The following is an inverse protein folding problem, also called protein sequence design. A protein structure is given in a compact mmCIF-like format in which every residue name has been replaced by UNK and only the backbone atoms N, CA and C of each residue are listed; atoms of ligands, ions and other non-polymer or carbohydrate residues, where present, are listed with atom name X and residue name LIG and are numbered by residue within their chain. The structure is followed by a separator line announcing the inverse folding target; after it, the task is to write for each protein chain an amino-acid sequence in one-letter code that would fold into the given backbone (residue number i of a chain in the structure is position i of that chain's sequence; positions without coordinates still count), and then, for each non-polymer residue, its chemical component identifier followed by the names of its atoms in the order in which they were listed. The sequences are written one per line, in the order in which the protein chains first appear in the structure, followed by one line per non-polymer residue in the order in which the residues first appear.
data_IF_195644229253
#
_entry.id   IF_195644229253
#
_cell.length_a   1.000
_cell.length_b   1.000
_cell.length_c   1.000
_cell.angle_alpha   90.00
_cell.angle_beta   90.00
_cell.angle_gamma   90.00
#
_symmetry.space_group_name_H-M   'P 1'
#
loop_
_entity.id
_entity.type
_entity.pdbx_description
1 polymer ?
#
# COMPACT_ATOMS: atom_id res chain seq x y z
N UNK A 1 0.89 -1.64 -14.44
CA UNK A 1 1.25 -3.06 -13.45
C UNK A 1 -0.16 -4.23 -13.64
N UNK A 2 0.38 -5.26 -14.06
CA UNK A 2 -0.76 -6.53 -14.60
C UNK A 2 -0.86 -7.23 -13.05
N UNK A 3 0.18 -7.52 -12.18
CA UNK A 3 -0.08 -8.24 -11.00
C UNK A 3 -1.37 -7.13 -10.09
N UNK A 4 -1.33 -5.99 -9.88
CA UNK A 4 -1.69 -5.31 -8.99
C UNK A 4 -3.12 -4.98 -9.70
N UNK A 5 -3.33 -5.05 -10.65
CA UNK A 5 -4.78 -4.67 -11.48
C UNK A 5 -5.16 -6.28 -11.58
N UNK A 6 -4.78 -7.47 -11.53
CA UNK A 6 -5.18 -8.83 -10.84
C UNK A 6 -5.70 -8.74 -9.79
N UNK A 7 -4.93 -8.86 -8.70
CA UNK A 7 -5.48 -8.48 -6.92
C UNK A 7 -6.49 -7.49 -7.40
N UNK A 8 -6.82 -6.04 -7.50
CA UNK A 8 -7.57 -5.60 -7.47
C UNK A 8 -8.90 -6.26 -7.91
N UNK A 9 -8.95 -6.72 -9.65
CA UNK A 9 -9.83 -7.36 -10.13
C UNK A 9 -10.73 -8.61 -9.56
N UNK A 10 -9.94 -9.46 -8.86
CA UNK A 10 -9.87 -10.42 -8.03
C UNK A 10 -10.50 -10.28 -6.78
N UNK A 11 -10.37 -9.31 -5.94
CA UNK A 11 -10.82 -8.72 -4.81
C UNK A 11 -12.24 -8.44 -4.92
N UNK A 12 -12.03 -7.12 -5.97
CA UNK A 12 -13.63 -6.95 -6.21
C UNK A 12 -15.03 -7.98 -6.51
N UNK A 13 -14.40 -8.90 -7.50
CA UNK A 13 -14.82 -10.14 -7.33
C UNK A 13 -15.53 -11.14 -7.08
N UNK A 14 -14.84 -10.74 -5.68
CA UNK A 14 -14.69 -11.99 -4.45
C UNK A 14 -15.68 -11.40 -3.30
N UNK A 15 -15.86 -10.22 -3.80
CA UNK A 15 -16.81 -8.92 -2.86
C UNK A 15 -15.94 -8.90 -1.70
N UNK A 16 -14.80 -8.41 -2.13
CA UNK A 16 -14.10 -7.70 -0.51
C UNK A 16 -14.56 -6.31 -0.99
N UNK A 17 -14.37 -5.51 0.32
CA UNK A 17 -14.88 -4.52 0.19
C UNK A 17 -13.50 -3.48 0.56
N UNK A 18 -12.52 -3.88 0.58
CA UNK A 18 -10.81 -3.10 0.27
C UNK A 18 -9.62 -3.85 0.49
N UNK A 19 -8.64 -3.24 -0.04
CA UNK A 19 -7.74 -3.88 0.12
C UNK A 19 -6.86 -2.79 1.06
N UNK A 20 -5.62 -3.25 1.36
CA UNK A 20 -4.57 -1.95 2.00
C UNK A 20 -3.11 -3.41 2.13
N UNK A 21 -2.26 -1.72 1.99
CA UNK A 21 -0.88 -2.07 2.60
C UNK A 21 0.17 -1.12 3.07
N UNK A 22 1.49 -1.56 3.46
CA UNK A 22 2.29 -0.83 4.37
C UNK A 22 3.49 -0.44 3.13
N UNK A 23 3.68 0.40 3.15
CA UNK A 23 4.79 1.11 2.09
C UNK A 23 6.12 2.12 2.98
N UNK A 24 6.75 1.69 2.63
CA UNK A 24 8.06 2.82 3.22
C UNK A 24 8.08 3.89 2.73
N UNK A 25 7.65 5.11 3.77
CA UNK A 25 7.84 6.37 3.21
C UNK A 25 8.33 7.02 2.79
N UNK A 26 9.79 6.56 2.30
CA UNK A 26 10.84 7.06 0.91
C UNK A 26 10.90 6.33 -0.22
N UNK A 27 9.78 5.26 -0.20
CA UNK A 27 9.73 4.61 -1.13
C UNK A 27 8.48 5.14 -2.48
N UNK A 28 9.29 6.36 -3.08
CA UNK A 28 8.28 6.91 -3.75
C UNK A 28 7.37 6.64 -4.77
N UNK A 29 8.38 5.01 -5.38
CA UNK A 29 7.82 5.01 -6.41
C UNK A 29 7.19 4.00 -6.69
N UNK A 30 6.94 3.36 -5.63
CA UNK A 30 5.88 2.21 -5.07
C UNK A 30 4.45 3.14 -4.85
N UNK A 31 4.60 4.60 -3.73
CA UNK A 31 3.38 5.17 -3.11
C UNK A 31 2.71 5.81 -4.32
N UNK A 32 3.73 6.24 -5.74
CA UNK A 32 3.01 6.62 -6.89
C UNK A 32 2.54 5.85 -7.49
N UNK A 33 3.17 4.75 -7.54
CA UNK A 33 2.04 3.00 -8.30
C UNK A 33 0.69 2.93 -7.64
N UNK A 34 0.80 3.08 -6.34
CA UNK A 34 -0.10 2.90 -5.97
C UNK A 34 -1.18 3.70 -5.77
N UNK A 35 -1.16 5.22 -5.30
CA UNK A 35 -1.52 5.79 -5.64
C UNK A 35 -2.63 6.35 -7.22
N UNK A 36 -1.61 5.98 -8.24
CA UNK A 36 -2.47 5.68 -9.49
C UNK A 36 -3.47 4.31 -9.64
N UNK A 37 -2.97 3.29 -9.02
CA UNK A 37 -4.18 2.23 -8.93
C UNK A 37 -5.40 3.05 -7.84
N UNK A 38 -5.58 4.21 -7.02
CA UNK A 38 -6.59 4.69 -6.25
C UNK A 38 -6.37 4.46 -4.90
N UNK A 39 -5.00 3.94 -4.54
CA UNK A 39 -4.94 3.97 -2.96
C UNK A 39 -4.27 4.97 -2.56
N UNK A 40 -4.94 5.30 -0.97
CA UNK A 40 -4.67 6.61 -0.52
C UNK A 40 -3.72 6.04 0.50
N UNK A 41 -2.94 7.29 0.90
CA UNK A 41 -2.28 7.28 2.44
C UNK A 41 -3.21 7.23 3.84
N UNK A 42 -3.79 6.03 4.26
CA UNK A 42 -4.80 6.48 5.50
C UNK A 42 -3.77 6.85 6.73
N UNK A 43 -3.09 6.17 7.20
CA UNK A 43 -2.06 6.39 8.33
C UNK A 43 -0.68 6.21 8.26
N UNK A 44 0.02 7.15 8.77
CA UNK A 44 1.64 6.82 9.50
C UNK A 44 2.09 5.84 10.49
N UNK A 45 2.46 4.78 10.38
CA UNK A 45 2.82 3.60 10.90
C UNK A 45 4.28 3.98 11.42
N UNK A 46 4.93 4.57 12.54
CA UNK A 46 6.20 4.78 13.08
C UNK A 46 6.74 3.23 13.28
N UNK A 47 8.24 3.13 12.92
CA UNK A 47 8.81 1.91 13.43
C UNK A 47 8.43 0.53 12.92
N UNK A 48 7.46 0.25 12.05
CA UNK A 48 6.93 -0.24 10.95
C UNK A 48 8.40 -1.53 10.80
N UNK A 49 9.20 -0.81 10.15
CA UNK A 49 10.31 -1.38 9.53
C UNK A 49 11.41 -1.49 10.63
N UNK A 50 10.95 -1.95 12.14
CA UNK A 50 12.36 -1.33 13.20
C UNK A 50 13.14 -2.62 12.88
N UNK A 51 12.83 -3.93 12.83
CA UNK A 51 13.48 -4.97 12.59
C UNK A 51 14.45 -5.11 11.45
N UNK A 52 14.77 -4.32 9.89
CA UNK A 52 15.05 -4.29 9.35
C UNK A 52 16.53 -3.06 9.51
N UNK A 53 17.33 -3.01 8.37
CA UNK A 53 17.87 -1.49 8.40
C UNK A 53 17.85 -0.90 7.09
N UNK A 54 16.31 -0.52 7.96
CA UNK A 54 15.58 0.83 7.49
C UNK A 54 15.41 1.68 8.12
N UNK A 55 16.12 3.09 7.49
CA UNK A 55 16.06 4.59 8.16
C UNK A 55 15.62 5.24 7.43
N UNK A 56 14.73 6.02 7.91
CA UNK A 56 13.44 5.71 8.95
C UNK A 56 12.68 4.78 8.84
N UNK A 57 12.78 3.96 9.66
CA UNK A 57 12.36 2.57 9.70
C UNK A 57 10.59 2.86 9.82
N UNK A 58 9.82 4.06 9.09
CA UNK A 58 8.50 3.93 9.03
C UNK A 58 8.00 3.82 7.43
N UNK A 59 6.62 3.23 7.79
CA UNK A 59 5.23 3.65 6.71
C UNK A 59 4.37 3.87 6.96
N UNK A 60 3.90 4.40 4.99
CA UNK A 60 2.31 4.46 5.18
C UNK A 60 2.05 3.05 4.91
N UNK A 61 0.40 3.16 5.42
CA UNK A 61 -0.58 2.59 5.44
C UNK A 61 -1.61 3.12 4.28
N UNK A 62 -1.12 2.65 3.61
CA UNK A 62 -2.40 2.95 1.84
C UNK A 62 -3.44 1.91 2.18
N UNK A 63 -5.03 2.30 2.08
CA UNK A 63 -5.86 1.83 1.51
C UNK A 63 -6.67 2.27 0.15
N UNK A 64 -7.00 1.23 -0.29
CA UNK A 64 -7.92 1.15 -1.61
C UNK A 64 -9.69 0.54 -1.11
N UNK A 65 -10.34 1.15 -1.42
CA UNK A 65 -12.27 1.02 -0.81
C UNK A 65 -12.13 0.42 -2.95
N UNK A 66 -12.72 -0.97 -2.79
CA UNK A 66 -13.05 -2.08 -3.64
C UNK A 66 -14.66 -1.42 -4.23
#
# INVERSE_FOLDING_TARGET
TQLLSAIIQWAHQTGYTFIYLHVHIENYKAMALYEKAGFRKTQYVPNYYGHLPKNPPHAFRMDLLL
#
